data_IF_111386541604
#
_entry.id   IF_111386541604
#
_cell.length_a   1.000
_cell.length_b   1.000
_cell.length_c   1.000
_cell.angle_alpha   90.00
_cell.angle_beta   90.00
_cell.angle_gamma   90.00
#
_symmetry.space_group_name_H-M   'P 1'
#
loop_
_entity.id
_entity.type
_entity.pdbx_description
1 polymer ?
#
# COMPACT_ATOMS: atom_id res chain seq x y z
N UNK A 1 -5.23 -31.64 -1.75
CA UNK A 1 -4.88 -30.27 -1.13
C UNK A 1 -5.81 -29.31 -1.23
N UNK A 2 -6.62 -29.00 -0.48
CA UNK A 2 -8.04 -27.57 -0.84
C UNK A 2 -7.18 -26.87 -0.65
N UNK A 3 -7.01 -25.65 -2.14
CA UNK A 3 -6.64 -24.81 -2.50
C UNK A 3 -7.34 -23.90 -1.24
N UNK A 4 -6.45 -23.29 -0.51
CA UNK A 4 -6.57 -21.92 0.53
C UNK A 4 -6.94 -21.14 -0.62
N UNK A 5 -8.36 -20.96 -0.41
CA UNK A 5 -8.62 -19.34 -1.34
C UNK A 5 -8.04 -18.17 -0.23
N UNK A 6 -6.94 -18.06 -0.85
CA UNK A 6 -5.95 -16.57 -0.28
C UNK A 6 -6.82 -15.38 -0.67
N UNK A 7 -7.84 -14.86 -0.17
CA UNK A 7 -8.17 -13.61 -0.22
C UNK A 7 -7.48 -12.42 -1.10
N UNK A 8 -8.07 -12.09 -2.49
CA UNK A 8 -7.75 -10.88 -3.08
C UNK A 8 -6.30 -9.99 -2.25
N UNK A 9 -5.05 -10.77 -2.75
CA UNK A 9 -3.59 -9.62 -2.13
C UNK A 9 -3.78 -8.53 -2.44
N UNK A 10 -4.58 -7.85 -3.40
CA UNK A 10 -4.94 -6.26 -3.24
C UNK A 10 -6.40 -6.13 -2.43
N UNK A 11 -7.11 -6.33 -1.78
CA UNK A 11 -7.98 -6.32 -0.76
C UNK A 11 -7.70 -6.73 0.37
N UNK A 12 -6.52 -7.68 0.72
CA UNK A 12 -5.75 -7.36 1.68
C UNK A 12 -4.49 -6.76 2.22
N UNK A 13 -4.19 -5.76 1.13
CA UNK A 13 -3.25 -4.67 1.27
C UNK A 13 -4.11 -3.36 1.39
N UNK A 14 -5.51 -3.40 0.86
CA UNK A 14 -6.46 -1.94 1.36
C UNK A 14 -6.71 -2.31 2.79
N UNK A 15 -7.69 -3.51 3.40
CA UNK A 15 -7.62 -3.56 4.54
C UNK A 15 -6.31 -3.27 5.63
N UNK A 16 -5.31 -3.72 5.17
CA UNK A 16 -4.23 -3.29 5.84
C UNK A 16 -3.73 -1.50 6.02
N UNK A 17 -4.19 -1.21 4.91
CA UNK A 17 -4.46 0.63 5.00
C UNK A 17 -5.31 1.24 5.35
N UNK A 18 -6.34 0.67 5.28
CA UNK A 18 -7.26 0.73 6.46
C UNK A 18 -7.15 0.42 8.44
N UNK A 19 -7.27 -0.56 8.55
CA UNK A 19 -6.24 -1.02 9.56
C UNK A 19 -5.28 0.44 10.45
N UNK A 20 -4.29 0.53 9.16
CA UNK A 20 -2.74 1.55 9.22
C UNK A 20 -3.80 3.13 9.86
N UNK A 21 -4.35 3.25 9.21
CA UNK A 21 -5.37 4.79 9.61
C UNK A 21 -6.19 4.49 10.85
N UNK A 22 -6.83 3.62 10.81
CA UNK A 22 -7.68 3.08 12.51
C UNK A 22 -6.59 3.09 13.43
N UNK A 23 -5.27 2.44 13.58
CA UNK A 23 -4.30 2.66 14.36
C UNK A 23 -3.89 4.01 14.86
N UNK A 24 -3.67 4.82 13.59
CA UNK A 24 -3.02 6.08 13.73
C UNK A 24 -4.10 7.05 14.53
N UNK A 25 -4.90 6.65 13.51
CA UNK A 25 -6.30 7.36 14.59
C UNK A 25 -6.75 7.22 15.85
N UNK A 26 -6.21 6.36 16.52
CA UNK A 26 -6.10 6.08 18.03
C UNK A 26 -5.42 7.18 18.82
N UNK A 27 -4.56 7.33 18.27
CA UNK A 27 -2.74 8.35 18.54
C UNK A 27 -3.46 9.75 18.41
N UNK A 28 -4.54 10.42 17.59
CA UNK A 28 -4.67 12.08 18.03
C UNK A 28 -5.69 12.25 18.32
N UNK A 29 -6.00 13.61 18.53
CA UNK A 29 -6.75 14.69 19.25
C UNK A 29 -7.83 14.18 18.28
N UNK A 30 -8.19 14.76 17.06
CA UNK A 30 -8.62 14.95 15.74
C UNK A 30 -8.84 13.47 15.62
N UNK A 31 -10.25 12.82 15.54
CA UNK A 31 -10.46 11.92 15.32
C UNK A 31 -11.21 11.66 13.35
N UNK A 32 -10.47 10.99 12.50
CA UNK A 32 -10.64 11.15 11.24
C UNK A 32 -9.49 11.94 10.51
N UNK A 33 -8.76 12.19 11.08
CA UNK A 33 -7.47 13.14 10.72
C UNK A 33 -7.00 12.46 9.81
N UNK A 34 -6.42 11.05 9.63
CA UNK A 34 -6.13 10.48 8.50
C UNK A 34 -6.85 9.77 7.64
N UNK A 35 -7.95 10.00 7.56
CA UNK A 35 -9.04 9.45 6.29
C UNK A 35 -9.23 10.54 5.14
N UNK A 36 -8.63 11.57 5.60
CA UNK A 36 -7.98 12.37 3.94
C UNK A 36 -6.50 12.26 3.74
N UNK A 37 -5.93 11.44 4.26
CA UNK A 37 -4.82 10.79 3.70
C UNK A 37 -4.91 9.85 2.62
N UNK A 38 -4.69 9.79 1.32
CA UNK A 38 -4.31 8.26 -0.10
C UNK A 38 -3.54 7.99 0.44
N UNK A 39 -3.81 6.44 0.34
CA UNK A 39 -2.91 5.42 0.83
C UNK A 39 -3.08 4.44 -0.70
N UNK A 40 -1.78 4.72 -1.31
CA UNK A 40 -1.66 4.07 -2.70
C UNK A 40 -1.70 2.36 -2.46
N UNK A 41 -2.12 1.99 -3.09
CA UNK A 41 -1.48 0.16 -3.17
C UNK A 41 -0.56 -0.16 -4.01
N UNK A 42 0.09 -0.81 -4.23
CA UNK A 42 0.86 -1.78 -4.96
C UNK A 42 1.28 -3.10 -4.46
N UNK A 43 0.58 -3.96 -5.05
CA UNK A 43 1.14 -5.32 -5.44
C UNK A 43 2.29 -6.03 -6.11
N UNK A 44 2.86 -6.65 -5.58
CA UNK A 44 4.11 -7.12 -6.39
C UNK A 44 4.49 -8.30 -6.37
N UNK A 45 3.81 -8.61 -7.93
CA UNK A 45 4.20 -10.30 -8.08
C UNK A 45 5.05 -10.76 -8.55
N UNK A 46 5.73 -12.23 -7.83
CA UNK A 46 7.28 -12.38 -8.52
C UNK A 46 7.11 -12.28 -9.93
N UNK A 47 8.45 -12.42 -10.03
CA UNK A 47 8.61 -12.16 -11.68
C UNK A 47 8.62 -13.81 -12.63
N UNK A 48 8.73 -14.54 -11.77
CA UNK A 48 8.38 -15.99 -12.25
C UNK A 48 6.69 -16.51 -12.17
N UNK A 49 6.11 -15.90 -11.50
CA UNK A 49 4.76 -16.14 -11.49
C UNK A 49 3.52 -15.69 -13.04
N UNK A 50 2.87 -16.33 -13.27
CA UNK A 50 1.82 -16.26 -14.28
C UNK A 50 0.48 -15.27 -13.79
N UNK A 51 0.55 -14.27 -14.08
CA UNK A 51 -0.73 -13.71 -13.85
C UNK A 51 -1.89 -13.76 -14.86
N UNK A 52 -2.89 -14.54 -14.11
CA UNK A 52 -4.41 -14.64 -15.03
C UNK A 52 -4.95 -13.04 -14.64
N UNK A 53 -5.06 -12.38 -15.83
CA UNK A 53 -5.65 -10.83 -15.61
C UNK A 53 -7.06 -11.16 -15.95
N UNK A 54 -7.91 -10.44 -15.00
CA UNK A 54 -9.54 -10.73 -15.46
C UNK A 54 -9.77 -10.34 -16.80
N UNK A 55 -10.56 -10.40 -17.42
CA UNK A 55 -11.51 -10.29 -18.99
C UNK A 55 -11.65 -8.94 -18.80
N UNK A 56 -11.57 -7.79 -17.71
CA UNK A 56 -11.66 -6.76 -17.64
C UNK A 56 -10.01 -5.71 -17.92
N UNK A 57 -9.05 -6.37 -17.76
CA UNK A 57 -7.68 -6.34 -18.27
C UNK A 57 -6.65 -5.92 -16.88
N UNK A 58 -5.70 -5.63 -17.03
CA UNK A 58 -5.13 -5.38 -15.91
C UNK A 58 -5.24 -4.49 -15.14
N UNK A 59 -5.02 -4.47 -13.55
CA UNK A 59 -5.01 -4.03 -12.41
C UNK A 59 -3.86 -3.16 -12.34
N UNK A 60 -4.25 -1.91 -12.07
CA UNK A 60 -3.44 -0.83 -11.74
C UNK A 60 -2.57 -0.76 -10.46
N UNK A 61 -3.10 -1.69 -9.34
CA UNK A 61 -2.22 -2.28 -8.32
C UNK A 61 -1.57 -3.42 -8.08
N UNK A 62 -1.64 -4.18 -9.27
CA UNK A 62 -0.47 -5.10 -9.75
C UNK A 62 0.23 -4.91 -10.59
N UNK A 63 1.69 -5.15 -10.09
CA UNK A 63 3.27 -5.11 -11.00
C UNK A 63 4.31 -5.91 -10.71
N UNK A 64 5.03 -6.07 -11.41
CA UNK A 64 6.07 -6.75 -11.56
C UNK A 64 7.30 -6.34 -10.93
N UNK A 65 8.27 -6.64 -10.35
CA UNK A 65 8.88 -5.53 -9.24
C UNK A 65 9.74 -4.92 -9.96
N UNK A 66 10.24 -5.30 -10.84
CA UNK A 66 11.00 -4.10 -11.91
C UNK A 66 10.25 -2.53 -12.25
N UNK A 67 9.10 -2.90 -11.96
CA UNK A 67 8.34 -1.97 -12.62
C UNK A 67 7.61 -1.26 -11.14
N UNK A 68 8.12 -1.49 -10.34
CA UNK A 68 7.95 -0.75 -8.77
C UNK A 68 8.54 0.57 -8.76
N UNK A 69 9.53 0.60 -8.90
CA UNK A 69 10.31 2.20 -8.89
C UNK A 69 9.92 3.20 -10.09
N UNK A 70 9.51 2.79 -11.25
CA UNK A 70 8.93 3.87 -12.15
C UNK A 70 7.43 3.58 -12.09
N UNK A 71 6.44 3.61 -11.39
CA UNK A 71 5.38 3.04 -11.05
C UNK A 71 5.28 4.39 -9.61
N UNK A 72 5.96 3.75 -8.69
CA UNK A 72 5.97 5.04 -7.50
C UNK A 72 6.82 6.12 -8.00
N UNK A 73 7.18 6.22 -9.00
CA UNK A 73 8.22 7.75 -9.41
C UNK A 73 6.91 8.18 -10.57
N UNK A 74 6.64 7.52 -11.06
CA UNK A 74 5.41 8.20 -11.77
C UNK A 74 3.97 8.72 -10.74
N UNK A 75 3.91 7.96 -10.33
CA UNK A 75 2.68 7.86 -8.96
C UNK A 75 3.14 9.59 -8.34
N UNK A 76 4.23 9.60 -7.75
CA UNK A 76 4.58 10.52 -6.79
C UNK A 76 4.68 12.22 -7.82
N UNK A 77 4.66 11.82 -8.70
CA UNK A 77 5.27 12.72 -10.25
C UNK A 77 3.34 13.13 -10.01
N UNK A 78 2.65 12.56 -10.40
CA UNK A 78 1.53 13.03 -11.00
C UNK A 78 0.67 13.81 -9.78
N UNK A 79 1.10 13.31 -8.41
CA UNK A 79 0.48 13.94 -7.20
C UNK A 79 1.03 15.13 -7.12
N UNK A 80 2.40 14.91 -7.48
CA UNK A 80 3.33 17.01 -7.04
C UNK A 80 2.51 18.12 -8.50
N UNK A 81 2.58 17.49 -9.48
CA UNK A 81 1.70 18.14 -10.13
C UNK A 81 0.23 18.43 -10.25
N UNK A 82 -0.74 17.34 -9.42
CA UNK A 82 -1.86 17.85 -9.23
C UNK A 82 -2.08 18.68 -7.88
N UNK A 83 -1.17 18.54 -6.65
CA UNK A 83 -0.92 19.19 -5.56
C UNK A 83 -1.45 20.95 -6.03
N UNK A 84 -2.54 21.04 -5.09
CA UNK A 84 -3.14 22.93 -4.82
C UNK A 84 -2.05 23.45 -3.70
N UNK A 85 -1.53 22.93 -3.08
CA UNK A 85 -1.12 23.14 -1.81
C UNK A 85 -0.18 22.28 -1.13
N UNK A 86 0.49 22.02 0.40
CA UNK A 86 0.78 21.14 1.27
C UNK A 86 -0.10 20.22 1.22
N UNK A 87 0.40 18.78 1.54
CA UNK A 87 -0.50 18.14 2.43
C UNK A 87 -1.02 18.11 3.43
N UNK A 88 -1.94 17.33 4.24
CA UNK A 88 -2.00 17.43 5.71
C UNK A 88 -0.41 16.87 6.48
N UNK A 89 0.27 16.52 6.21
CA UNK A 89 1.10 16.17 6.99
C UNK A 89 2.37 16.68 7.05
N UNK A 90 3.12 17.28 7.77
CA UNK A 90 4.45 18.12 7.70
C UNK A 90 5.49 16.72 7.11
N UNK A 91 7.05 17.66 6.35
CA UNK A 91 7.80 16.68 6.08
C UNK A 91 8.54 15.46 7.22
N UNK A 92 8.67 16.20 8.85
CA UNK A 92 8.78 15.23 9.86
C UNK A 92 7.90 14.19 9.79
N UNK A 93 6.53 14.22 9.70
CA UNK A 93 5.62 13.15 10.05
C UNK A 93 5.99 12.08 9.06
N UNK A 94 6.26 12.77 7.68
CA UNK A 94 5.91 11.79 6.44
C UNK A 94 7.10 11.19 6.54
N UNK A 95 8.26 11.36 7.54
CA UNK A 95 9.26 10.98 7.40
C UNK A 95 9.02 9.70 8.76
N UNK A 96 8.67 10.54 10.00
CA UNK A 96 8.59 9.12 11.00
C UNK A 96 7.31 7.79 10.55
N UNK A 97 5.94 8.13 9.73
CA UNK A 97 5.43 7.03 9.14
C UNK A 97 6.17 6.67 8.31
N UNK A 98 7.15 6.95 7.71
CA UNK A 98 7.68 6.10 6.28
C UNK A 98 8.84 5.18 7.12
N UNK A 99 9.26 5.61 8.27
CA UNK A 99 9.97 4.92 9.11
C UNK A 99 9.59 3.48 9.85
N UNK A 100 8.48 3.62 9.92
CA UNK A 100 7.44 2.75 10.72
C UNK A 100 6.99 1.97 10.11
N UNK A 101 6.86 2.02 8.85
CA UNK A 101 5.91 1.44 7.72
C UNK A 101 7.37 0.17 7.39
N UNK A 102 8.56 0.80 7.30
CA UNK A 102 9.70 0.27 7.14
C UNK A 102 10.06 -0.81 7.63
N UNK A 103 9.93 -0.42 9.20
CA UNK A 103 10.08 -0.89 10.17
C UNK A 103 9.03 -1.99 10.62
N UNK A 104 7.95 -1.87 10.52
CA UNK A 104 6.73 -2.71 10.11
C UNK A 104 6.30 -3.37 9.32
N UNK A 105 7.31 -3.53 8.18
CA UNK A 105 7.11 -4.79 7.29
C UNK A 105 8.27 -5.59 7.19
N UNK A 106 7.23 -7.00 7.85
CA UNK A 106 7.88 -8.33 7.88
C UNK A 106 7.65 -8.85 6.82
N UNK A 107 8.14 -8.65 5.62
CA UNK A 107 8.12 -10.04 4.68
C UNK A 107 7.89 -11.21 4.92
N UNK A 108 6.59 -11.40 4.56
CA UNK A 108 5.87 -12.49 5.66
C UNK A 108 7.44 -14.01 5.58
N UNK A 109 7.64 -13.71 7.16
CA UNK A 109 8.60 -14.83 7.44
C UNK A 109 7.76 -16.08 6.97
N UNK A 110 8.88 -17.08 6.54
CA UNK A 110 8.60 -18.35 6.25
C UNK A 110 7.94 -19.14 7.09
N UNK A 111 7.27 -18.54 8.28
CA UNK A 111 6.53 -19.06 9.39
C UNK A 111 5.39 -18.23 9.20
N UNK A 112 4.28 -18.89 8.59
CA UNK A 112 2.74 -18.59 9.14
C UNK A 112 2.33 -20.27 9.94
N UNK A 113 2.11 -20.06 11.45
CA UNK A 113 1.86 -20.81 12.01
C UNK A 113 0.37 -21.50 11.35
N UNK A 114 0.32 -22.92 11.54
CA UNK A 114 -1.09 -23.27 11.26
C UNK A 114 -1.91 -22.84 11.50
#
# INVERSE_FOLDING_TARGET
>A
GRELVLGSPITRAYVQALLLKAFLDKRVRQKGFFDNLELDVLVVVADDAQIEWPQTGQLVEVCNRDAVYDRVTQRFEQCRQGARGPGPLTEAERRTLGSFLCLSHWPRSEFEPE
#
